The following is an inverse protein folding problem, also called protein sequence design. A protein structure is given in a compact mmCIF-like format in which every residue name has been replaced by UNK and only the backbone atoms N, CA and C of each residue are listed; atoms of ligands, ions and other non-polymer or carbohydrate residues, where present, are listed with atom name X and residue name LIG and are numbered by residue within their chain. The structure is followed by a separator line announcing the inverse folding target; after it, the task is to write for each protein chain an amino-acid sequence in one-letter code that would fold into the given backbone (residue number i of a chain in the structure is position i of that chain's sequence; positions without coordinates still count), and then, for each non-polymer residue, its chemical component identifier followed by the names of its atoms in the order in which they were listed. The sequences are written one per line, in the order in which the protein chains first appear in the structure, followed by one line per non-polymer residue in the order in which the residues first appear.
data_IF_117727050200
#
_entry.id   IF_117727050200
#
_cell.length_a   1.000
_cell.length_b   1.000
_cell.length_c   1.000
_cell.angle_alpha   90.00
_cell.angle_beta   90.00
_cell.angle_gamma   90.00
#
_symmetry.space_group_name_H-M   'P 1'
#
loop_
_entity.id
_entity.type
_entity.pdbx_description
1 polymer ?
#
# COMPACT_ATOMS: atom_id res chain seq x y z
N UNK A 1 -11.61 40.70 20.16
CA UNK A 1 -12.51 39.54 20.24
C UNK A 1 -11.72 38.35 19.83
N UNK A 2 -11.59 37.90 20.73
CA UNK A 2 -10.81 36.27 21.12
C UNK A 2 -11.53 35.19 20.42
N UNK A 3 -10.54 34.59 19.27
CA UNK A 3 -10.95 33.43 18.58
C UNK A 3 -10.19 32.22 19.24
N UNK A 4 -10.74 31.66 19.94
CA UNK A 4 -10.19 30.27 20.74
C UNK A 4 -9.49 29.54 19.34
N UNK A 5 -8.61 29.03 20.16
CA UNK A 5 -7.74 28.16 19.45
C UNK A 5 -8.11 26.79 20.10
N UNK A 6 -8.73 26.28 18.77
CA UNK A 6 -8.93 24.44 18.80
C UNK A 6 -7.97 23.71 19.06
N UNK A 7 -6.54 23.50 19.87
CA UNK A 7 -6.30 22.03 19.71
C UNK A 7 -7.29 20.62 20.28
N UNK A 8 -7.22 19.83 18.99
CA UNK A 8 -7.52 18.90 19.21
C UNK A 8 -6.33 18.00 18.90
N UNK A 9 -6.41 17.86 20.16
CA UNK A 9 -5.54 16.47 21.00
C UNK A 9 -5.59 15.16 20.42
N UNK A 10 -5.49 14.14 19.35
CA UNK A 10 -5.70 13.28 19.22
C UNK A 10 -4.76 13.17 19.35
N UNK A 11 -4.52 11.79 21.06
CA UNK A 11 -3.87 10.87 21.85
C UNK A 11 -4.15 9.28 21.31
N UNK A 12 -3.70 8.57 20.06
CA UNK A 12 -3.51 7.54 19.62
C UNK A 12 -2.60 6.85 20.24
N UNK A 13 -2.96 6.42 21.46
CA UNK A 13 -2.02 5.53 22.38
C UNK A 13 -1.65 3.87 21.61
N UNK A 14 -0.41 4.18 21.61
CA UNK A 14 -0.23 2.64 20.72
C UNK A 14 -0.33 1.68 21.70
N UNK A 15 -0.42 0.56 21.12
CA UNK A 15 -0.26 -1.31 21.88
C UNK A 15 -0.11 -1.93 20.56
N UNK A 16 0.80 -2.06 20.08
CA UNK A 16 1.31 -3.13 18.89
C UNK A 16 1.81 -4.63 20.20
N UNK A 17 0.50 -5.55 20.18
CA UNK A 17 0.88 -6.81 20.50
C UNK A 17 0.15 -7.62 19.44
N UNK A 18 1.28 -8.44 18.95
CA UNK A 18 1.03 -9.76 18.23
C UNK A 18 1.10 -10.48 18.91
N UNK A 19 -0.30 -11.21 18.33
CA UNK A 19 -0.82 -12.14 18.25
C UNK A 19 -2.23 -12.74 17.82
N UNK A 20 -2.13 -13.31 16.47
CA UNK A 20 -3.68 -13.56 16.14
C UNK A 20 -4.67 -12.59 15.84
N UNK A 21 -4.17 -12.05 14.44
CA UNK A 21 -5.77 -11.28 14.05
C UNK A 21 -6.59 -12.67 13.33
N UNK A 22 -7.56 -12.67 14.25
CA UNK A 22 -9.04 -13.31 13.91
C UNK A 22 -9.46 -12.38 12.94
N UNK A 23 -10.50 -12.95 12.04
CA UNK A 23 -10.96 -12.63 10.64
C UNK A 23 -12.04 -10.95 11.21
N UNK A 24 -12.12 -11.37 11.98
CA UNK A 24 -12.98 -10.14 12.83
C UNK A 24 -12.45 -8.78 12.69
N UNK A 25 -11.20 -8.60 13.28
CA UNK A 25 -10.24 -7.25 13.51
C UNK A 25 -10.13 -6.44 12.35
N UNK A 26 -9.74 -7.38 11.25
CA UNK A 26 -9.54 -6.50 9.77
C UNK A 26 -11.03 -6.31 9.11
N UNK A 27 -11.52 -7.15 9.94
CA UNK A 27 -13.24 -6.49 8.72
C UNK A 27 -13.84 -5.19 9.64
N UNK A 28 -13.59 -4.67 10.79
CA UNK A 28 -14.45 -3.34 11.43
C UNK A 28 -13.35 -2.59 10.56
N UNK A 29 -12.08 -2.27 10.76
CA UNK A 29 -10.84 -1.33 10.24
C UNK A 29 -11.18 -1.16 8.21
N UNK A 30 -11.78 -2.66 7.54
CA UNK A 30 -12.07 -2.49 6.68
C UNK A 30 -13.25 -1.42 6.31
N UNK A 31 -14.13 -1.94 7.09
CA UNK A 31 -15.73 -1.26 7.30
C UNK A 31 -15.62 0.09 7.03
N UNK A 32 -15.33 0.45 8.57
CA UNK A 32 -15.16 1.67 9.19
C UNK A 32 -14.43 3.00 8.27
N UNK A 33 -13.23 2.05 7.38
CA UNK A 33 -13.28 3.26 6.13
C UNK A 33 -13.56 3.15 4.71
N UNK A 34 -14.63 2.46 4.92
CA UNK A 34 -15.82 2.03 3.85
C UNK A 34 -17.15 3.41 4.15
N UNK A 35 -17.47 3.31 5.21
CA UNK A 35 -18.31 3.97 5.64
C UNK A 35 -17.66 5.74 5.36
N UNK A 36 -16.77 6.15 5.68
CA UNK A 36 -16.43 7.54 5.55
C UNK A 36 -16.90 8.13 4.23
N UNK A 37 -16.39 6.88 3.00
CA UNK A 37 -16.48 7.29 1.79
C UNK A 37 -17.48 7.59 0.94
N UNK A 38 -19.10 7.18 1.51
CA UNK A 38 -20.45 6.90 0.82
C UNK A 38 -20.84 8.77 0.81
N UNK A 39 -20.66 9.83 1.90
CA UNK A 39 -21.54 10.95 1.62
C UNK A 39 -20.57 12.51 1.70
N UNK A 40 -20.10 12.40 0.54
CA UNK A 40 -19.47 14.01 0.05
C UNK A 40 -19.20 13.83 -1.31
N UNK A 41 -20.02 14.47 -2.07
CA UNK A 41 -20.06 14.60 -3.57
C UNK A 41 -19.14 15.74 -4.60
N UNK A 42 -18.12 16.18 -4.10
CA UNK A 42 -17.18 16.55 -4.06
C UNK A 42 -15.71 16.77 -3.53
N UNK A 43 -15.38 15.78 -2.75
CA UNK A 43 -14.37 15.15 -1.74
C UNK A 43 -14.11 14.13 -1.78
N UNK A 44 -15.08 13.40 -2.93
CA UNK A 44 -15.26 11.82 -3.30
C UNK A 44 -13.93 11.61 -3.83
N UNK A 45 -13.47 11.78 -4.68
CA UNK A 45 -12.09 12.00 -5.88
C UNK A 45 -11.06 11.67 -4.45
N UNK A 46 -10.55 12.65 -3.77
CA UNK A 46 -9.33 12.61 -2.78
C UNK A 46 -9.51 11.07 -2.16
N UNK A 47 -10.67 10.97 -1.81
CA UNK A 47 -10.96 10.33 -0.49
C UNK A 47 -11.06 8.61 -1.30
N UNK A 48 -11.53 8.36 -2.59
CA UNK A 48 -11.32 7.46 -3.31
C UNK A 48 -9.87 6.87 -3.86
N UNK A 49 -9.05 8.43 -4.32
CA UNK A 49 -7.43 7.93 -4.62
C UNK A 49 -6.75 7.34 -3.18
N UNK A 50 -7.17 7.94 -2.16
CA UNK A 50 -6.54 7.94 -0.74
C UNK A 50 -6.52 6.26 -0.52
N UNK A 51 -7.72 5.56 -1.09
CA UNK A 51 -8.74 4.08 -0.86
C UNK A 51 -7.64 3.45 -2.21
N UNK A 52 -8.01 3.75 -2.97
CA UNK A 52 -6.97 3.17 -3.44
C UNK A 52 -5.69 2.94 -3.26
N UNK A 53 -4.79 3.99 -3.67
CA UNK A 53 -3.40 4.55 -2.64
C UNK A 53 -2.90 3.44 -1.74
N UNK A 54 -3.87 2.71 -0.98
CA UNK A 54 -3.48 2.57 0.83
C UNK A 54 -4.23 1.09 0.12
N UNK A 55 -5.20 0.48 -0.76
CA UNK A 55 -5.25 -0.83 -1.45
C UNK A 55 -4.07 -1.22 -2.08
N UNK A 56 -3.55 -0.73 -3.13
CA UNK A 56 -2.05 -0.54 -4.03
C UNK A 56 -1.11 -0.83 -2.79
N UNK A 57 -0.50 0.41 -2.16
CA UNK A 57 0.56 -0.11 -0.53
C UNK A 57 0.34 -1.65 -0.13
N UNK A 58 -0.67 -1.89 0.03
CA UNK A 58 -0.81 -2.93 0.96
C UNK A 58 -0.74 -4.58 -0.26
N UNK A 59 -1.37 -4.19 -1.43
CA UNK A 59 -1.19 -5.15 -2.04
C UNK A 59 0.73 -5.84 -2.18
N UNK A 60 1.38 -4.59 -3.33
CA UNK A 60 2.37 -4.21 -3.26
C UNK A 60 3.29 -4.56 -2.49
N UNK A 61 3.06 -4.27 -1.12
CA UNK A 61 4.03 -4.75 0.34
C UNK A 61 3.87 -6.00 0.15
N UNK A 62 2.47 -7.11 0.60
CA UNK A 62 2.68 -8.47 0.27
C UNK A 62 2.88 -9.15 -0.75
N UNK A 63 2.52 -8.98 -2.01
CA UNK A 63 2.69 -9.37 -3.16
C UNK A 63 4.00 -9.24 -3.67
N UNK A 64 5.05 -8.33 -3.19
CA UNK A 64 6.30 -7.98 -3.72
C UNK A 64 7.21 -8.56 -2.84
N UNK A 65 6.91 -8.89 -1.77
CA UNK A 65 7.70 -9.68 -0.38
C UNK A 65 7.85 -11.09 -1.53
N UNK A 66 6.33 -11.43 -1.80
CA UNK A 66 6.37 -12.73 -2.15
C UNK A 66 7.55 -12.75 -3.53
N UNK A 67 7.52 -11.94 -4.18
CA UNK A 67 8.22 -12.02 -5.58
C UNK A 67 9.92 -12.08 -5.13
N UNK A 68 9.92 -11.28 -4.12
CA UNK A 68 11.78 -11.06 -4.08
C UNK A 68 11.86 -12.47 -3.26
N UNK A 69 11.33 -13.56 -2.75
CA UNK A 69 11.27 -14.27 -1.83
C UNK A 69 11.23 -15.61 -2.88
N UNK A 70 10.41 -15.18 -4.11
CA UNK A 70 10.86 -16.24 -5.54
C UNK A 70 11.87 -16.14 -6.28
N UNK A 71 12.05 -15.02 -6.12
CA UNK A 71 13.30 -14.53 -6.81
C UNK A 71 14.88 -15.12 -6.30
N UNK A 72 14.65 -15.52 -4.89
CA UNK A 72 15.45 -16.06 -4.38
C UNK A 72 16.48 -14.93 -3.32
N UNK A 73 15.52 -13.92 -3.04
CA UNK A 73 16.00 -12.18 -2.39
C UNK A 73 14.81 -12.51 -0.87
N UNK A 74 14.93 -13.00 -0.04
CA UNK A 74 13.83 -12.79 1.42
C UNK A 74 14.26 -11.99 1.71
N UNK A 75 13.48 -10.54 2.33
CA UNK A 75 13.28 -9.29 3.13
C UNK A 75 13.58 -9.97 4.35
N UNK A 76 14.14 -9.18 5.04
CA UNK A 76 14.39 -8.75 6.60
C UNK A 76 13.93 -7.05 6.85
N UNK A 77 12.29 -8.18 6.70
CA UNK A 77 11.02 -7.40 7.69
C UNK A 77 10.15 -7.01 6.05
N UNK A 78 9.60 -5.92 6.35
CA UNK A 78 8.64 -5.63 5.20
C UNK A 78 8.69 -4.50 4.46
N UNK A 79 8.33 -4.84 3.04
CA UNK A 79 8.55 -3.65 2.52
C UNK A 79 7.90 -2.40 2.50
N UNK A 80 8.39 -1.25 2.38
CA UNK A 80 7.88 0.04 2.84
C UNK A 80 7.30 0.86 1.38
N UNK A 81 6.34 1.06 0.88
CA UNK A 81 5.38 1.14 -0.31
C UNK A 81 5.29 2.47 0.07
N UNK A 82 5.34 3.31 -0.90
CA UNK A 82 4.20 4.30 -1.47
C UNK A 82 3.85 4.03 -2.75
N UNK A 83 2.14 4.62 -2.60
CA UNK A 83 1.74 4.66 -3.96
C UNK A 83 0.95 6.37 -4.52
N UNK A 84 1.04 7.00 -5.57
CA UNK A 84 0.83 7.79 -5.89
C UNK A 84 -0.53 7.86 -7.18
N UNK A 85 -1.11 7.97 -6.71
CA UNK A 85 -2.05 8.27 -8.49
C UNK A 85 -1.40 9.46 -9.30
N UNK A 86 -1.39 9.11 -10.34
CA UNK A 86 -0.38 9.87 -11.59
C UNK A 86 -1.37 9.79 -12.59
N UNK A 87 -1.60 11.08 -13.87
CA UNK A 87 -1.92 10.79 -14.90
C UNK A 87 -3.51 11.03 -14.95
N UNK A 88 -4.45 12.19 -14.11
CA UNK A 88 -5.74 12.42 -14.56
C UNK A 88 -6.78 10.87 -13.84
N UNK A 89 -5.93 10.28 -12.69
CA UNK A 89 -6.60 8.99 -12.07
C UNK A 89 -7.08 7.78 -12.67
N UNK A 90 -6.06 7.60 -13.66
CA UNK A 90 -5.83 6.65 -14.46
C UNK A 90 -5.14 5.18 -14.10
N UNK A 91 -3.53 5.57 -13.21
CA UNK A 91 -2.48 4.94 -13.01
C UNK A 91 -2.46 5.45 -11.45
N UNK A 92 -1.69 4.57 -11.08
CA UNK A 92 -1.03 4.20 -10.03
C UNK A 92 0.41 4.43 -9.92
N UNK A 93 1.47 4.93 -9.45
CA UNK A 93 2.75 4.85 -9.36
C UNK A 93 3.19 4.35 -7.65
N UNK A 94 3.75 2.57 -7.95
CA UNK A 94 4.21 2.42 -6.94
C UNK A 94 5.70 2.26 -6.79
N UNK A 95 6.20 2.65 -5.80
CA UNK A 95 7.45 2.68 -5.46
C UNK A 95 7.54 2.40 -3.72
N UNK A 96 8.39 0.80 -3.66
CA UNK A 96 8.63 0.29 -2.50
C UNK A 96 10.23 0.24 -2.06
N UNK A 97 10.75 0.09 -0.64
CA UNK A 97 12.09 -0.15 -0.78
C UNK A 97 12.11 -0.92 0.32
N UNK A 98 13.08 -2.00 0.53
CA UNK A 98 13.77 -2.92 1.50
C UNK A 98 15.18 -3.11 2.00
N UNK A 99 14.98 -4.32 2.87
CA UNK A 99 16.41 -4.88 2.79
C UNK A 99 16.21 -6.37 3.07
N UNK A 100 17.26 -7.35 2.15
CA UNK A 100 17.14 -8.53 2.29
C UNK A 100 17.89 -8.52 3.32
N UNK A 101 17.50 -10.31 3.51
CA UNK A 101 18.29 -10.90 4.91
C UNK A 101 19.79 -10.76 4.70
N UNK A 102 20.24 -11.19 3.43
CA UNK A 102 21.67 -10.94 3.09
C UNK A 102 22.40 -9.12 3.28
N UNK A 103 21.68 -7.94 3.70
CA UNK A 103 21.97 -6.83 4.21
C UNK A 103 21.94 -6.15 2.54
N UNK A 104 21.32 -6.67 1.50
CA UNK A 104 21.08 -5.51 0.05
C UNK A 104 19.99 -4.92 -0.12
N UNK A 105 20.45 -3.85 -0.83
CA UNK A 105 19.19 -2.76 -0.82
C UNK A 105 18.14 -3.49 -1.59
N UNK A 106 17.13 -3.54 -0.86
CA UNK A 106 15.62 -4.02 -2.07
C UNK A 106 14.64 -3.05 -2.42
N UNK A 107 14.63 -2.42 -3.76
CA UNK A 107 13.49 -1.76 -4.47
C UNK A 107 12.75 -2.71 -5.43
N UNK A 108 11.19 -1.90 -5.25
CA UNK A 108 10.58 -2.79 -6.38
C UNK A 108 9.80 -1.48 -6.93
N UNK A 109 9.94 -1.23 -7.67
CA UNK A 109 9.22 -0.02 -8.63
C UNK A 109 8.32 -0.79 -9.90
N UNK A 110 7.28 0.19 -10.30
CA UNK A 110 6.49 0.13 -11.29
C UNK A 110 5.19 1.36 -11.21
N UNK A 111 3.59 0.84 -11.97
CA UNK A 111 3.01 1.69 -11.92
C UNK A 111 1.62 0.49 -12.43
N UNK A 112 0.34 0.81 -12.12
CA UNK A 112 -0.95 0.10 -12.45
C UNK A 112 -1.37 0.48 -13.79
N UNK A 113 -1.79 -0.53 -14.25
CA UNK A 113 -2.56 0.01 -15.92
C UNK A 113 -4.04 0.49 -15.32
N UNK A 114 -4.91 0.36 -14.12
CA UNK A 114 -6.19 0.54 -13.99
C UNK A 114 -6.04 1.39 -12.64
N UNK A 115 -7.05 1.63 -12.04
CA UNK A 115 -7.62 1.84 -10.57
C UNK A 115 -8.31 0.60 -10.45
N UNK A 116 -6.95 -0.38 -9.19
CA UNK A 116 -8.07 -1.26 -8.32
C UNK A 116 -9.38 -0.71 -8.17
N UNK A 117 -10.52 -1.66 -8.08
CA UNK A 117 -11.56 -1.39 -7.59
C UNK A 117 -11.98 -2.13 -6.00
N UNK A 118 -12.10 -1.79 -5.60
CA UNK A 118 -12.92 -2.34 -3.71
C UNK A 118 -12.35 -3.96 -3.22
N UNK A 119 -12.17 -4.76 -4.39
CA UNK A 119 -12.21 -6.12 -4.16
C UNK A 119 -11.31 -7.03 -5.28
N UNK A 120 -10.27 -5.97 -5.86
CA UNK A 120 -9.24 -6.77 -6.66
C UNK A 120 -8.25 -7.48 -5.30
N UNK A 121 -7.51 -8.54 -5.61
CA UNK A 121 -6.40 -9.36 -4.76
C UNK A 121 -5.00 -9.11 -5.34
N UNK A 122 -4.82 -8.30 -6.66
CA UNK A 122 -4.13 -8.65 -7.66
C UNK A 122 -3.95 -6.83 -8.42
N UNK A 123 -2.84 -6.83 -8.98
CA UNK A 123 -2.41 -5.39 -9.57
C UNK A 123 -2.02 -5.98 -10.71
N UNK A 124 -2.93 -5.41 -12.09
CA UNK A 124 -2.15 -5.17 -13.35
C UNK A 124 -1.51 -3.87 -13.65
N UNK A 125 0.05 -4.16 -14.16
CA UNK A 125 0.75 -2.88 -14.31
C UNK A 125 1.68 -3.28 -15.06
N UNK A 126 3.50 -2.71 -14.70
CA UNK A 126 4.50 -3.42 -14.89
C UNK A 126 5.54 -2.81 -13.34
N UNK A 127 5.89 -4.01 -13.45
CA UNK A 127 6.45 -3.91 -11.83
C UNK A 127 8.16 -4.51 -12.01
N UNK A 128 9.03 -3.80 -11.24
CA UNK A 128 10.57 -3.90 -11.92
C UNK A 128 10.93 -4.36 -10.17
N UNK A 129 11.29 -5.46 -9.46
CA UNK A 129 12.13 -5.74 -8.61
C UNK A 129 13.78 -5.39 -8.48
N UNK A 130 14.56 -4.69 -7.42
CA UNK A 130 15.97 -4.51 -7.64
C UNK A 130 16.57 -5.19 -6.67
N UNK A 131 17.57 -5.79 -6.50
CA UNK A 131 18.66 -5.91 -5.32
C UNK A 131 19.93 -5.06 -5.46
N UNK A 132 20.17 -4.38 -4.49
CA UNK A 132 21.61 -3.42 -5.22
C UNK A 132 21.53 -2.62 -6.15
N UNK A 133 20.54 -2.31 -6.78
CA UNK A 133 20.50 -1.98 -7.96
C UNK A 133 20.54 -2.89 -9.26
N UNK A 134 20.56 -4.14 -9.43
CA UNK A 134 19.92 -5.28 -10.04
C UNK A 134 19.41 -5.59 -10.25
N UNK A 135 18.54 -5.60 -11.33
CA UNK A 135 17.04 -6.61 -11.83
C UNK A 135 17.04 -7.48 -11.33
N UNK A 136 15.90 -8.69 -10.32
CA UNK A 136 16.34 -9.65 -10.45
C UNK A 136 14.90 -10.70 -10.40
N UNK A 137 13.99 -9.19 -10.48
CA UNK A 137 12.77 -9.95 -11.72
C UNK A 137 11.79 -8.69 -12.12
N UNK A 138 11.19 -9.02 -13.23
CA UNK A 138 9.90 -8.61 -14.06
C UNK A 138 8.89 -9.04 -13.98
N UNK A 139 7.27 -8.57 -13.79
CA UNK A 139 6.34 -8.76 -13.63
C UNK A 139 5.34 -7.97 -14.29
N UNK A 140 4.33 -7.90 -15.12
CA UNK A 140 2.83 -7.44 -15.41
C UNK A 140 1.93 -7.55 -13.93
N UNK A 141 2.10 -8.72 -13.41
CA UNK A 141 0.75 -8.83 -12.41
C UNK A 141 1.99 -9.01 -10.84
N UNK A 142 1.10 -8.15 -9.88
CA UNK A 142 1.35 -8.26 -8.47
C UNK A 142 0.27 -8.87 -7.83
N UNK A 143 0.36 -10.40 -7.15
CA UNK A 143 -0.95 -10.76 -6.53
C UNK A 143 -1.60 -12.01 -7.67
N UNK A 144 -2.25 -12.89 -6.89
CA UNK A 144 -3.37 -13.82 -7.65
C UNK A 144 -2.79 -15.37 -7.03
#
# INVERSE_FOLDING_TARGET
MNTRRIFITVALVGALAAAGCSDDTRTSMATDLQNAATDVGEAAGDLADNAAEALVRNIATQQGEEQFTNAGYALDGPLTCTATVTDGADSIEIACTGTTQDGGAASLAGATDELPGASVVSLSGSFVGTVDGQEVFTTSQLGG
#
